data_IF_044384641599
#
_entry.id   IF_044384641599
#
_cell.length_a   1.000
_cell.length_b   1.000
_cell.length_c   1.000
_cell.angle_alpha   90.00
_cell.angle_beta   90.00
_cell.angle_gamma   90.00
#
_symmetry.space_group_name_H-M   'P 1'
#
loop_
_entity.id
_entity.type
_entity.pdbx_description
1 polymer ?
#
# COMPACT_ATOMS: atom_id res chain seq x y z
N UNK A 1 -26.53 27.09 12.76
CA UNK A 1 -27.16 25.92 12.69
C UNK A 1 -25.95 24.94 12.65
N UNK A 2 -25.63 24.06 13.67
CA UNK A 2 -24.72 23.20 13.45
C UNK A 2 -24.90 22.27 12.66
N UNK A 3 -23.84 22.02 12.42
CA UNK A 3 -23.73 20.64 11.45
C UNK A 3 -23.72 19.40 12.12
N UNK A 4 -25.29 18.43 12.13
CA UNK A 4 -25.36 17.76 12.29
C UNK A 4 -24.17 16.66 11.93
N UNK A 5 -23.44 16.06 12.58
CA UNK A 5 -22.37 14.91 12.43
C UNK A 5 -23.05 14.00 11.96
N UNK A 6 -23.22 13.80 10.57
CA UNK A 6 -23.65 12.77 10.21
C UNK A 6 -22.52 11.96 9.03
N UNK A 7 -23.10 10.63 9.84
CA UNK A 7 -21.95 9.05 9.56
C UNK A 7 -22.16 8.84 7.88
N UNK A 8 -21.36 9.13 7.14
CA UNK A 8 -21.45 8.34 6.08
C UNK A 8 -20.90 6.87 5.66
N UNK A 9 -19.94 6.64 6.69
CA UNK A 9 -19.45 5.25 6.34
C UNK A 9 -18.72 4.99 7.50
N UNK A 10 -18.95 3.74 7.85
CA UNK A 10 -18.02 2.75 9.38
C UNK A 10 -17.66 1.57 9.00
N UNK A 11 -16.18 1.91 9.02
CA UNK A 11 -15.39 0.72 8.44
C UNK A 11 -14.60 0.23 10.00
N UNK A 12 -15.05 -0.79 10.44
CA UNK A 12 -14.78 -2.03 11.57
C UNK A 12 -13.48 -2.29 11.09
N UNK A 13 -12.55 -1.67 12.27
CA UNK A 13 -10.80 -1.93 12.47
C UNK A 13 -10.52 -3.71 11.85
N UNK A 14 -11.15 -4.72 12.21
CA UNK A 14 -10.65 -5.64 11.82
C UNK A 14 -10.67 -6.05 10.17
N UNK A 15 -11.25 -4.66 9.21
CA UNK A 15 -11.55 -4.71 7.99
C UNK A 15 -10.15 -4.06 7.28
N UNK A 16 -9.66 -3.39 8.37
CA UNK A 16 -8.37 -2.37 7.88
C UNK A 16 -7.20 -3.37 7.56
N UNK A 17 -6.24 -3.11 7.02
CA UNK A 17 -4.86 -3.99 6.44
C UNK A 17 -3.93 -2.86 6.88
N UNK A 18 -3.14 -3.17 7.68
CA UNK A 18 -2.29 -2.24 8.24
C UNK A 18 -0.64 -3.30 8.35
N UNK A 19 0.31 -2.54 8.70
CA UNK A 19 1.15 -3.43 9.66
C UNK A 19 1.15 -4.04 10.71
N UNK A 20 0.10 -3.93 11.59
CA UNK A 20 0.18 -4.38 12.94
C UNK A 20 -1.22 -5.56 12.31
N UNK A 21 -1.49 -5.60 11.03
CA UNK A 21 -2.50 -6.88 10.34
C UNK A 21 -0.97 -7.88 10.17
N UNK A 22 -0.34 -7.41 9.23
CA UNK A 22 0.73 -8.44 8.91
C UNK A 22 1.29 -8.89 9.76
N UNK A 23 1.66 -8.48 10.88
CA UNK A 23 2.62 -8.84 12.21
C UNK A 23 1.34 -10.27 12.69
N UNK A 24 0.53 -9.87 12.67
CA UNK A 24 -0.16 -10.88 13.34
C UNK A 24 -1.14 -12.10 12.25
N UNK A 25 -0.59 -11.88 11.15
CA UNK A 25 -0.54 -12.95 10.00
C UNK A 25 -0.02 -14.34 10.36
N UNK A 26 -0.66 -15.21 10.60
CA UNK A 26 -0.06 -16.86 10.95
C UNK A 26 1.31 -17.12 9.91
N UNK A 27 1.45 -16.70 8.36
CA UNK A 27 2.21 -16.93 7.57
C UNK A 27 3.68 -16.00 7.52
N UNK A 28 3.10 -14.76 7.17
CA UNK A 28 4.12 -13.44 7.24
C UNK A 28 4.39 -13.26 7.85
N UNK A 29 3.50 -13.16 9.49
CA UNK A 29 4.20 -12.62 10.52
C UNK A 29 5.41 -12.88 11.32
N UNK A 30 5.61 -14.10 11.58
CA UNK A 30 6.83 -14.74 11.92
C UNK A 30 7.99 -14.32 11.09
N UNK A 31 7.63 -13.85 9.98
CA UNK A 31 9.18 -13.95 9.12
C UNK A 31 9.46 -12.00 9.39
N UNK A 32 8.42 -11.66 9.15
CA UNK A 32 7.98 -9.74 9.85
C UNK A 32 8.69 -9.87 10.93
N UNK A 33 8.54 -10.99 11.81
CA UNK A 33 9.19 -10.16 13.27
C UNK A 33 10.84 -10.62 13.33
N UNK A 34 11.14 -11.95 12.50
CA UNK A 34 12.45 -12.41 12.53
C UNK A 34 13.21 -11.41 11.83
N UNK A 35 12.84 -10.36 10.61
CA UNK A 35 13.31 -9.41 9.56
C UNK A 35 13.55 -8.32 10.57
N UNK A 36 12.28 -8.13 11.60
CA UNK A 36 13.23 -6.66 12.54
C UNK A 36 13.90 -6.85 13.83
N UNK A 37 14.12 -8.10 13.83
CA UNK A 37 15.24 -8.38 14.63
C UNK A 37 16.57 -8.61 14.38
N UNK A 38 16.47 -9.05 12.76
CA UNK A 38 17.88 -8.95 12.20
C UNK A 38 18.01 -6.97 11.64
N UNK A 39 17.30 -6.42 11.50
CA UNK A 39 16.82 -4.98 10.47
C UNK A 39 15.87 -3.99 11.85
N UNK A 40 16.35 -3.62 12.92
CA UNK A 40 15.75 -3.03 13.09
C UNK A 40 15.10 -1.78 12.87
N UNK A 41 16.09 -1.28 12.19
CA UNK A 41 15.61 0.02 11.08
C UNK A 41 14.19 0.00 10.07
N UNK A 42 14.18 -1.34 10.12
CA UNK A 42 12.82 -1.78 9.26
C UNK A 42 11.27 -0.95 9.22
N UNK A 43 10.76 -0.49 8.47
CA UNK A 43 9.56 0.18 8.57
C UNK A 43 7.83 -0.38 8.11
N UNK A 44 7.00 -0.13 8.97
CA UNK A 44 6.07 -0.49 8.76
C UNK A 44 5.71 -0.53 7.46
N UNK A 45 5.85 0.44 6.68
CA UNK A 45 5.61 0.42 4.90
C UNK A 45 5.41 -0.84 4.29
N UNK A 46 7.04 -1.41 4.63
CA UNK A 46 7.39 -2.75 4.01
C UNK A 46 6.80 -3.56 4.33
N UNK A 47 6.23 -3.56 5.57
CA UNK A 47 5.33 -4.83 6.53
C UNK A 47 4.30 -5.20 5.20
N UNK A 48 3.67 -3.74 5.69
CA UNK A 48 2.33 -3.79 4.41
C UNK A 48 2.51 -4.07 3.41
N UNK A 49 3.51 -3.10 2.88
CA UNK A 49 3.77 -3.49 1.48
C UNK A 49 4.08 -5.40 1.14
N UNK A 50 4.66 -6.15 1.71
CA UNK A 50 4.84 -7.62 1.68
C UNK A 50 3.75 -8.08 2.06
N UNK A 51 2.53 -7.38 2.99
CA UNK A 51 1.22 -8.21 3.28
C UNK A 51 0.59 -8.60 2.45
N UNK A 52 0.65 -6.94 1.67
CA UNK A 52 -0.50 -6.41 0.56
C UNK A 52 0.03 -7.83 -0.77
N UNK A 53 0.74 -7.48 -1.17
CA UNK A 53 1.39 -8.71 -2.01
C UNK A 53 1.30 -10.36 -1.78
N UNK A 54 1.18 -10.32 -0.41
CA UNK A 54 0.76 -11.54 -0.16
C UNK A 54 -0.49 -11.98 0.00
N UNK A 55 -1.24 -11.16 0.07
CA UNK A 55 -2.98 -11.32 0.39
C UNK A 55 -3.41 -11.16 -1.44
N UNK A 56 -3.04 -10.39 -1.87
CA UNK A 56 -3.12 -10.58 -3.41
C UNK A 56 -2.82 -11.61 -4.15
N UNK A 57 -1.86 -11.87 -4.18
CA UNK A 57 -1.02 -12.76 -5.23
C UNK A 57 -0.80 -13.99 -4.80
N UNK A 58 -0.87 -14.34 -3.38
CA UNK A 58 -0.40 -15.86 -2.69
C UNK A 58 -1.57 -16.22 -2.16
N UNK A 59 -2.47 -15.73 -1.18
CA UNK A 59 -3.73 -16.00 -1.03
C UNK A 59 -4.96 -15.90 -1.91
N UNK A 60 -4.74 -14.97 -2.67
CA UNK A 60 -5.76 -14.67 -3.58
C UNK A 60 -7.00 -14.45 -3.39
N UNK A 61 -8.31 -16.04 -3.59
CA UNK A 61 -9.71 -15.48 -3.28
C UNK A 61 -9.58 -16.22 -1.51
N UNK A 62 -8.63 -16.90 -0.89
CA UNK A 62 -8.44 -17.43 0.17
C UNK A 62 -8.46 -16.17 1.25
N UNK A 63 -8.01 -14.72 0.59
CA UNK A 63 -7.77 -13.69 1.58
C UNK A 63 -8.75 -13.30 2.03
N UNK A 64 -9.00 -12.88 2.96
CA UNK A 64 -10.22 -12.13 3.94
C UNK A 64 -10.46 -10.72 3.41
N UNK A 65 -9.36 -10.11 2.90
CA UNK A 65 -9.62 -8.61 2.07
C UNK A 65 -9.86 -9.19 0.61
N UNK A 66 -10.14 -10.01 0.25
CA UNK A 66 -10.07 -10.72 -1.30
C UNK A 66 -11.63 -9.32 -2.07
N UNK A 67 -12.31 -8.99 -1.44
CA UNK A 67 -13.78 -8.48 -1.81
C UNK A 67 -13.00 -6.95 -1.84
N UNK A 68 -12.47 -6.50 -1.39
CA UNK A 68 -11.66 -4.80 -1.86
C UNK A 68 -10.78 -5.14 -2.63
N UNK A 69 -9.38 -5.89 -2.37
CA UNK A 69 -8.39 -5.96 -2.94
C UNK A 69 -8.79 -6.07 -4.54
N UNK A 70 -10.20 -6.67 -4.73
CA UNK A 70 -10.41 -6.51 -6.18
C UNK A 70 -10.99 -5.15 -6.58
N UNK A 71 -11.28 -4.54 -5.64
CA UNK A 71 -11.84 -2.96 -5.95
C UNK A 71 -11.17 -2.44 -6.39
N UNK A 72 -9.69 -2.60 -5.88
CA UNK A 72 -8.69 -2.00 -6.18
C UNK A 72 -7.98 -2.17 -7.07
N UNK A 73 -7.28 -0.70 -8.13
CA UNK A 73 -6.39 -0.80 -9.12
C UNK A 73 -5.60 -1.86 -10.00
N UNK A 74 -6.29 -2.78 -10.83
CA UNK A 74 -4.76 -3.17 -11.11
C UNK A 74 -3.76 -3.09 -11.37
N UNK A 75 -2.83 -3.84 -12.14
CA UNK A 75 -1.18 -2.96 -12.39
C UNK A 75 -1.65 -2.28 -13.85
N UNK A 76 -2.28 -2.69 -14.80
CA UNK A 76 -2.90 -1.82 -15.82
C UNK A 76 -3.69 -0.39 -15.63
N UNK A 77 -3.95 -0.87 -14.40
CA UNK A 77 -5.06 0.57 -13.88
C UNK A 77 -4.50 1.63 -13.26
N UNK A 78 -3.65 1.10 -12.67
CA UNK A 78 -2.54 2.19 -11.49
C UNK A 78 -2.43 3.13 -12.27
N UNK A 79 -2.28 4.85 -12.21
CA UNK A 79 -1.37 5.54 -12.24
C UNK A 79 -0.97 6.31 -11.73
N UNK A 80 -1.43 6.10 -10.53
CA UNK A 80 -0.22 6.59 -9.39
C UNK A 80 1.02 6.09 -8.87
N UNK A 81 1.99 7.25 -8.36
CA UNK A 81 2.37 8.78 -8.99
C UNK A 81 3.20 8.62 -10.30
N UNK A 82 2.61 8.24 -11.19
CA UNK A 82 4.02 8.17 -12.51
C UNK A 82 4.94 7.07 -12.53
N UNK A 83 5.17 6.29 -11.44
CA UNK A 83 5.74 5.04 -11.47
C UNK A 83 5.28 4.07 -12.64
N UNK A 84 4.31 3.78 -13.11
CA UNK A 84 4.21 2.74 -14.34
C UNK A 84 4.11 3.55 -15.63
N UNK A 85 4.09 5.01 -15.85
CA UNK A 85 3.84 5.18 -16.70
C UNK A 85 4.75 5.10 -17.98
N UNK A 86 4.32 4.79 -18.77
CA UNK A 86 5.16 4.75 -20.23
C UNK A 86 5.79 5.59 -20.55
N UNK A 87 6.76 5.53 -21.30
CA UNK A 87 7.82 6.56 -21.94
C UNK A 87 6.91 7.55 -22.65
N UNK A 88 5.96 7.46 -23.32
CA UNK A 88 5.37 8.25 -24.02
C UNK A 88 4.78 9.42 -23.25
N UNK A 89 3.96 8.80 -22.14
CA UNK A 89 3.35 9.45 -21.05
C UNK A 89 4.28 10.52 -20.62
N UNK A 90 5.53 9.80 -20.65
CA UNK A 90 6.34 10.94 -19.38
C UNK A 90 6.97 11.83 -20.65
N UNK A 91 6.65 11.62 -21.49
CA UNK A 91 7.59 12.33 -22.86
C UNK A 91 6.61 13.60 -22.73
N UNK A 92 4.88 14.04 -21.98
CA UNK A 92 4.23 15.04 -22.08
C UNK A 92 4.80 15.72 -20.96
N UNK A 93 5.55 15.38 -19.56
CA UNK A 93 5.93 16.12 -18.90
C UNK A 93 7.66 16.56 -19.72
N UNK A 94 7.94 16.53 -20.60
CA UNK A 94 9.05 17.08 -21.25
C UNK A 94 9.58 18.68 -20.95
N UNK A 95 10.65 18.88 -19.85
CA UNK A 95 11.08 20.55 -19.85
C UNK A 95 10.54 20.73 -19.07
N UNK A 96 9.17 19.42 -17.91
CA UNK A 96 9.18 19.93 -16.27
C UNK A 96 10.08 19.45 -15.34
N UNK A 97 10.35 19.86 -13.78
CA UNK A 97 11.01 19.21 -12.70
C UNK A 97 10.21 18.26 -12.55
N UNK A 98 8.88 17.63 -12.61
CA UNK A 98 8.26 16.92 -12.20
C UNK A 98 8.74 15.89 -12.87
N UNK A 99 9.04 15.52 -14.35
CA UNK A 99 9.58 14.40 -14.51
C UNK A 99 11.09 14.34 -14.30
N UNK A 100 11.38 14.51 -13.79
CA UNK A 100 13.03 14.56 -13.23
C UNK A 100 12.34 13.62 -11.76
N UNK A 101 11.47 14.18 -11.11
CA UNK A 101 11.04 14.13 -9.74
C UNK A 101 10.63 12.43 -9.78
N UNK A 102 9.78 12.23 -10.92
CA UNK A 102 9.56 10.35 -11.20
C UNK A 102 10.42 9.77 -11.63
N UNK A 103 11.58 9.95 -12.43
CA UNK A 103 12.57 9.26 -12.60
C UNK A 103 13.20 8.74 -11.89
N UNK A 104 13.34 9.98 -10.73
CA UNK A 104 14.09 9.52 -9.55
C UNK A 104 13.17 8.91 -8.54
N UNK A 105 12.48 9.00 -8.11
CA UNK A 105 10.89 8.19 -7.90
C UNK A 105 11.12 6.76 -7.76
N UNK A 106 10.59 6.51 -9.26
CA UNK A 106 10.87 5.33 -10.17
C UNK A 106 12.34 4.50 -9.74
N UNK A 107 13.50 5.05 -9.98
CA UNK A 107 14.84 4.57 -9.99
C UNK A 107 14.95 3.97 -8.15
N UNK A 108 14.22 4.82 -7.61
CA UNK A 108 14.49 4.70 -6.19
C UNK A 108 13.70 3.90 -5.48
N UNK A 109 12.52 3.34 -6.32
CA UNK A 109 11.74 2.28 -6.02
C UNK A 109 12.23 0.99 -6.57
N UNK A 110 12.94 1.29 -7.95
CA UNK A 110 13.53 -0.02 -8.35
C UNK A 110 14.78 -0.64 -7.44
N UNK A 111 15.77 0.45 -7.42
CA UNK A 111 16.71 0.28 -6.43
C UNK A 111 16.60 -0.83 -5.14
N UNK A 112 15.14 -0.10 -4.07
CA UNK A 112 14.52 -0.62 -2.94
C UNK A 112 14.33 -2.19 -3.44
N UNK A 113 13.97 -2.40 -4.18
CA UNK A 113 13.58 -3.77 -4.81
C UNK A 113 14.35 -4.50 -4.90
N UNK A 114 15.44 -4.22 -5.27
CA UNK A 114 16.64 -4.45 -5.71
C UNK A 114 17.57 -4.91 -4.42
N UNK A 115 17.84 -4.56 -3.25
CA UNK A 115 17.80 -4.57 -2.07
C UNK A 115 16.52 -5.51 -1.01
N UNK A 116 15.86 -5.61 -1.57
CA UNK A 116 14.98 -6.35 -0.75
C UNK A 116 14.98 -7.99 -1.56
N UNK A 117 15.08 -7.62 -2.45
CA UNK A 117 15.03 -9.10 -3.54
C UNK A 117 16.72 -10.17 -3.12
N UNK A 118 17.70 -9.05 -2.92
CA UNK A 118 18.82 -10.18 -1.95
C UNK A 118 18.66 -10.29 -0.77
N UNK A 119 18.59 -9.20 0.33
CA UNK A 119 18.25 -9.27 1.35
C UNK A 119 17.26 -9.93 2.20
N UNK A 120 16.14 -10.02 1.33
CA UNK A 120 14.59 -10.33 2.64
C UNK A 120 14.13 -11.45 1.77
N UNK A 121 13.97 -11.40 0.52
CA UNK A 121 12.72 -12.46 -0.16
C UNK A 121 13.82 -14.04 -0.02
N UNK A 122 14.92 -13.27 -0.99
CA UNK A 122 16.20 -14.76 -0.97
C UNK A 122 16.12 -15.45 0.61
N UNK A 123 15.52 -15.18 1.57
CA UNK A 123 16.25 -15.85 2.76
C UNK A 123 15.26 -16.34 3.56
N UNK A 124 13.88 -16.21 2.67
CA UNK A 124 12.63 -16.83 2.93
C UNK A 124 11.33 -17.36 1.76
N UNK A 125 12.06 -18.02 0.75
CA UNK A 125 11.42 -18.24 -0.50
C UNK A 125 10.49 -19.15 -0.37
N UNK A 126 9.95 -19.63 0.77
CA UNK A 126 8.48 -20.53 1.20
C UNK A 126 7.90 -19.79 1.63
N UNK A 127 7.98 -18.35 1.68
CA UNK A 127 7.01 -17.20 1.72
C UNK A 127 7.03 -16.23 1.16
N UNK A 128 7.77 -15.96 0.69
CA UNK A 128 8.01 -14.73 -0.19
C UNK A 128 8.22 -15.29 -1.71
N UNK A 129 7.04 -16.32 -2.33
CA UNK A 129 7.27 -17.36 -3.35
C UNK A 129 7.48 -15.84 -4.39
N UNK A 130 8.57 -16.43 -4.99
CA UNK A 130 9.29 -15.34 -6.53
C UNK A 130 8.14 -14.86 -7.24
N UNK A 131 7.47 -16.19 -7.74
CA UNK A 131 6.26 -16.03 -8.84
C UNK A 131 5.37 -14.47 -8.44
N UNK A 132 5.36 -14.36 -6.80
CA UNK A 132 4.00 -13.33 -6.42
C UNK A 132 4.93 -12.00 -6.03
N UNK A 133 6.21 -11.70 -5.91
CA UNK A 133 6.76 -11.16 -5.13
C UNK A 133 8.20 -10.86 -6.15
N UNK A 134 7.61 -10.25 -7.62
CA UNK A 134 7.84 -9.77 -8.93
C UNK A 134 8.06 -7.92 -8.50
N UNK A 135 9.44 -7.89 -9.81
CA UNK A 135 9.63 -6.10 -9.59
C UNK A 135 8.37 -5.65 -9.79
N UNK A 136 7.22 -5.80 -11.01
CA UNK A 136 6.24 -5.64 -11.44
C UNK A 136 5.09 -5.43 -9.66
N UNK A 137 4.84 -6.52 -8.85
CA UNK A 137 3.70 -6.34 -8.07
C UNK A 137 4.68 -5.86 -7.07
N UNK A 138 5.67 -5.67 -7.08
CA UNK A 138 6.23 -4.82 -6.03
C UNK A 138 5.63 -3.26 -6.05
N UNK A 139 6.11 -3.01 -7.52
CA UNK A 139 6.49 -1.90 -7.64
C UNK A 139 4.26 -1.30 -8.05
N UNK A 140 3.48 -2.22 -7.97
CA UNK A 140 2.20 -2.30 -7.81
C UNK A 140 1.58 -1.88 -6.38
N UNK A 141 2.70 -2.85 -5.61
CA UNK A 141 2.19 -2.60 -4.18
C UNK A 141 2.36 -1.28 -3.79
N UNK A 142 3.64 -0.97 -3.99
CA UNK A 142 4.11 0.62 -3.36
C UNK A 142 3.18 1.66 -4.05
N UNK A 143 2.63 1.44 -5.33
CA UNK A 143 2.34 2.62 -5.73
C UNK A 143 0.34 2.31 -5.21
N UNK A 144 -0.06 1.59 -5.19
CA UNK A 144 -1.69 0.96 -3.86
C UNK A 144 -1.17 2.06 -2.47
N UNK A 145 -0.08 1.84 -2.36
CA UNK A 145 0.20 2.14 -0.30
C UNK A 145 0.65 3.80 -0.53
N UNK A 146 1.41 3.84 -1.78
CA UNK A 146 1.24 5.78 -1.97
C UNK A 146 0.09 6.64 -2.17
N UNK A 147 -0.62 6.04 -2.86
CA UNK A 147 -1.64 6.72 -3.46
C UNK A 147 -2.98 6.48 -2.54
N UNK A 148 -3.17 5.13 -1.74
CA UNK A 148 -4.42 4.85 -0.86
C UNK A 148 -4.25 4.51 0.88
N UNK A 149 -2.89 4.77 1.20
CA UNK A 149 -2.65 4.95 2.27
C UNK A 149 -3.54 5.76 3.56
N UNK A 150 -3.64 5.47 4.17
CA UNK A 150 -4.63 6.43 5.12
C UNK A 150 -3.84 6.33 6.57
N UNK A 151 -3.38 7.22 6.65
CA UNK A 151 -2.46 7.60 8.41
C UNK A 151 -3.92 7.44 9.28
N UNK A 152 -3.96 6.28 10.51
CA UNK A 152 -4.84 6.31 11.23
C UNK A 152 -4.13 5.45 12.45
N UNK A 153 -4.47 5.80 13.90
CA UNK A 153 -4.09 4.97 14.68
C UNK A 153 -2.58 5.22 14.75
N UNK A 154 -1.96 5.64 14.73
CA UNK A 154 -0.29 6.23 14.79
C UNK A 154 0.03 4.99 13.81
N UNK A 155 -0.27 4.46 12.60
CA UNK A 155 0.37 3.85 11.48
C UNK A 155 -0.73 3.90 10.14
N UNK A 156 0.26 3.38 9.40
CA UNK A 156 -0.54 3.67 7.97
C UNK A 156 -1.33 2.19 7.68
N UNK A 157 -1.96 2.86 7.10
CA UNK A 157 -3.66 1.77 6.99
C UNK A 157 -4.32 1.71 5.45
N UNK A 158 -4.54 0.39 5.09
CA UNK A 158 -5.35 0.79 3.86
C UNK A 158 -7.03 0.42 4.67
N UNK A 159 -7.49 1.48 4.38
CA UNK A 159 -9.36 1.66 4.59
C UNK A 159 -10.13 0.96 3.78
N UNK A 160 -10.63 0.05 3.97
CA UNK A 160 -11.22 -0.69 2.65
C UNK A 160 -12.97 0.58 2.44
N UNK A 161 -13.05 0.82 1.09
CA UNK A 161 -14.22 1.94 0.86
C UNK A 161 -14.05 3.51 1.13
N UNK A 162 -13.03 3.81 1.96
CA UNK A 162 -12.65 4.90 2.43
C UNK A 162 -11.38 5.74 1.45
N UNK A 163 -11.23 4.57 1.32
CA UNK A 163 -9.74 5.05 0.19
C UNK A 163 -10.40 5.14 -1.56
N UNK A 164 -11.76 4.94 -1.38
CA UNK A 164 -12.49 5.51 -2.81
C UNK A 164 -13.03 6.73 -2.32
N UNK A 165 -13.35 7.32 -1.16
CA UNK A 165 -14.00 8.16 -1.42
C UNK A 165 -13.24 9.93 -1.44
N UNK A 166 -13.91 10.76 -2.29
CA UNK A 166 -13.26 11.59 -2.71
C UNK A 166 -13.51 12.85 -2.07
N UNK A 167 -12.30 13.29 -1.55
CA UNK A 167 -12.55 14.51 -1.22
C UNK A 167 -12.71 15.74 -1.56
N UNK A 168 -13.74 16.64 -1.11
CA UNK A 168 -14.08 17.73 -1.86
C UNK A 168 -13.13 19.08 -1.31
N UNK A 169 -12.62 19.70 -2.53
CA UNK A 169 -11.81 21.27 -2.32
C UNK A 169 -12.86 21.60 -1.96
N UNK A 170 -12.17 22.92 -1.09
CA UNK A 170 -13.25 23.97 -0.68
C UNK A 170 -13.04 24.70 0.94
N UNK A 171 -13.78 25.83 1.05
CA UNK A 171 -13.38 25.90 2.22
C UNK A 171 -14.04 25.28 3.75
N UNK A 172 -14.58 24.64 3.45
CA UNK A 172 -15.28 23.42 4.15
C UNK A 172 -14.95 21.91 3.62
N UNK A 173 -13.43 21.78 3.99
CA UNK A 173 -13.28 20.29 3.36
C UNK A 173 -13.75 19.42 4.34
N UNK A 174 -13.85 18.42 3.67
CA UNK A 174 -14.28 16.98 3.94
C UNK A 174 -13.49 16.42 5.35
N UNK A 175 -13.95 16.59 7.14
CA UNK A 175 -13.18 16.22 7.50
C UNK A 175 -13.86 14.44 8.12
N UNK A 176 -12.64 13.81 7.99
CA UNK A 176 -12.65 11.98 8.14
C UNK A 176 -12.21 12.28 10.28
N UNK A 177 -13.16 12.29 10.66
CA UNK A 177 -13.42 11.83 12.48
C UNK A 177 -13.61 10.18 12.02
N UNK A 178 -12.32 9.75 13.03
CA UNK A 178 -11.93 8.54 13.88
C UNK A 178 -12.67 8.49 15.06
N UNK A 179 -13.76 8.25 14.90
CA UNK A 179 -14.36 8.04 16.15
C UNK A 179 -13.74 6.58 16.53
N UNK A 180 -13.46 5.98 17.97
CA UNK A 180 -13.63 4.92 18.89
C UNK A 180 -15.18 4.57 19.02
N UNK A 181 -15.29 3.23 18.22
CA UNK A 181 -17.12 3.03 19.10
C UNK A 181 -16.76 1.58 19.90
N UNK A 182 -16.51 1.72 20.61
CA UNK A 182 -16.19 0.83 21.80
C UNK A 182 -17.31 -0.77 21.71
#
# INVERSE_FOLDING_TARGET
KDAIDEIYLEVPVKACMSSTTAWNDNVVGPVLRELRVKHPRGDAFHELLFHLIYERFVRVRHSKWWPYLNLIPSKNEINAPGINWKPEELKELEGSDILKQLRDYSSKVNRKFQGVQKHVLAQFPNVFLKEAYTQENYRWAHAILDSRRIWWNGEGSLVPLLDLVNCAEGPDPTRVHSTWLD
#
